data_IF_598669119967
#
_entry.id   IF_598669119967
#
_cell.length_a   1.000
_cell.length_b   1.000
_cell.length_c   1.000
_cell.angle_alpha   90.00
_cell.angle_beta   90.00
_cell.angle_gamma   90.00
#
_symmetry.space_group_name_H-M   'P 1'
#
loop_
_entity.id
_entity.type
_entity.pdbx_description
1 polymer ?
#
# COMPACT_ATOMS: atom_id res chain seq x y z
N UNK A 1 38.31 26.51 -12.82
CA UNK A 1 37.69 27.07 -11.40
C UNK A 1 36.55 26.04 -10.82
N UNK A 2 37.02 25.61 -10.12
CA UNK A 2 36.00 24.24 -9.12
C UNK A 2 34.80 25.13 -8.48
N UNK A 3 33.52 25.04 -9.42
CA UNK A 3 32.41 25.17 -8.48
C UNK A 3 31.76 24.50 -7.57
N UNK A 4 32.12 25.26 -6.19
CA UNK A 4 31.30 24.35 -4.76
C UNK A 4 29.86 24.12 -4.79
N UNK A 5 29.49 22.18 -5.00
CA UNK A 5 29.03 21.70 -5.15
C UNK A 5 27.78 22.35 -3.41
N UNK A 6 26.66 22.77 -3.65
CA UNK A 6 26.18 23.23 -2.54
C UNK A 6 25.88 21.97 -1.47
N UNK A 7 26.41 21.80 -0.54
CA UNK A 7 26.20 21.23 0.73
C UNK A 7 24.21 20.72 0.69
N UNK A 8 24.05 19.76 1.67
CA UNK A 8 22.08 19.81 1.69
C UNK A 8 22.12 21.23 2.81
N UNK A 9 20.89 21.63 2.34
CA UNK A 9 20.77 23.25 3.43
C UNK A 9 19.78 22.49 4.09
N UNK A 10 20.07 22.53 5.97
CA UNK A 10 18.93 22.58 6.56
C UNK A 10 18.07 22.77 6.67
N UNK A 11 16.87 22.19 6.59
CA UNK A 11 15.58 22.60 6.10
C UNK A 11 15.21 22.20 4.43
N UNK A 12 15.71 21.45 4.21
CA UNK A 12 15.04 20.66 3.05
C UNK A 12 13.97 19.79 3.26
N UNK A 13 12.63 19.66 2.95
CA UNK A 13 11.71 19.23 3.43
C UNK A 13 11.63 18.01 3.01
N UNK A 14 12.63 17.00 3.28
CA UNK A 14 12.24 15.82 2.01
C UNK A 14 10.99 15.57 2.62
N UNK A 15 10.45 14.87 1.56
CA UNK A 15 8.72 14.22 1.89
C UNK A 15 8.49 13.21 2.83
N UNK A 16 7.98 13.30 3.93
CA UNK A 16 7.99 11.64 4.78
C UNK A 16 7.89 11.06 3.42
N UNK A 17 8.83 9.50 3.72
CA UNK A 17 9.45 8.79 2.03
C UNK A 17 7.62 8.12 1.86
N UNK A 18 6.98 8.69 0.95
CA UNK A 18 5.18 8.29 0.28
C UNK A 18 5.82 7.04 -0.11
N UNK A 19 5.55 6.06 0.43
CA UNK A 19 5.26 4.78 0.02
C UNK A 19 5.21 4.58 -1.32
N UNK A 20 6.04 3.92 -1.94
CA UNK A 20 5.96 4.11 -3.47
C UNK A 20 4.59 3.62 -4.32
N UNK A 21 3.64 4.55 -4.64
CA UNK A 21 2.48 3.63 -4.98
C UNK A 21 2.53 2.69 -5.80
N UNK A 22 3.33 2.04 -6.24
CA UNK A 22 3.31 0.83 -7.04
C UNK A 22 3.60 -0.31 -6.05
N UNK A 23 3.90 -0.08 -4.32
CA UNK A 23 3.95 -0.80 -3.57
C UNK A 23 2.74 -0.92 -3.00
N UNK A 24 1.77 0.09 -2.91
CA UNK A 24 0.70 -0.12 -2.48
C UNK A 24 -0.79 -0.65 -3.67
N UNK A 25 -0.10 -0.80 -4.83
CA UNK A 25 -0.76 -1.43 -5.59
C UNK A 25 -0.52 -2.93 -6.01
N UNK A 26 0.92 -3.44 -5.32
CA UNK A 26 0.89 -4.79 -5.28
C UNK A 26 0.15 -5.00 -4.03
N UNK A 27 -0.03 -4.18 -3.23
CA UNK A 27 -0.82 -4.72 -1.69
C UNK A 27 -2.39 -4.88 -1.55
N UNK A 28 -2.45 -4.15 -2.75
CA UNK A 28 -4.45 -4.37 -3.54
C UNK A 28 -4.49 -5.08 -3.68
N UNK A 29 -3.90 -5.06 -5.52
CA UNK A 29 -3.64 -6.99 -6.28
C UNK A 29 -3.62 -8.27 -5.59
N UNK A 30 -2.18 -8.13 -4.80
CA UNK A 30 -2.55 -9.16 -3.96
C UNK A 30 -3.66 -9.30 -2.92
N UNK A 31 -4.45 -8.70 -2.11
CA UNK A 31 -5.59 -8.82 -1.10
C UNK A 31 -7.05 -9.45 -2.18
N UNK A 32 -6.90 -8.97 -3.45
CA UNK A 32 -8.25 -9.22 -4.24
C UNK A 32 -7.82 -10.36 -5.04
N UNK A 33 -6.57 -10.83 -5.27
CA UNK A 33 -6.48 -12.25 -5.75
C UNK A 33 -7.25 -13.12 -4.74
N UNK A 34 -6.88 -12.79 -3.40
CA UNK A 34 -7.91 -13.28 -2.78
C UNK A 34 -9.55 -14.10 -2.98
N UNK A 35 -9.76 -13.01 -3.89
CA UNK A 35 -11.03 -13.45 -4.32
C UNK A 35 -11.30 -14.28 -5.81
N UNK A 36 -10.01 -14.48 -6.48
CA UNK A 36 -9.99 -15.92 -7.27
C UNK A 36 -10.56 -16.78 -6.98
N UNK A 37 -11.50 -17.31 -7.91
CA UNK A 37 -12.33 -18.35 -8.15
C UNK A 37 -13.38 -18.35 -7.41
N UNK A 38 -14.09 -17.04 -6.21
CA UNK A 38 -14.95 -17.08 -5.82
C UNK A 38 -16.23 -17.90 -5.92
N UNK A 39 -16.61 -17.70 -7.38
CA UNK A 39 -17.53 -18.42 -8.09
C UNK A 39 -17.38 -19.89 -7.91
N UNK A 40 -16.54 -20.22 -7.68
CA UNK A 40 -16.12 -21.84 -7.30
C UNK A 40 -16.38 -22.10 -6.47
N UNK A 41 -16.27 -21.50 -5.13
CA UNK A 41 -16.85 -21.63 -3.78
C UNK A 41 -18.12 -21.61 -2.88
N UNK A 42 -18.65 -22.29 -2.36
CA UNK A 42 -19.78 -22.31 -1.92
C UNK A 42 -20.11 -20.95 -1.37
N UNK A 43 -21.24 -20.21 -1.75
CA UNK A 43 -21.82 -19.24 -0.96
C UNK A 43 -21.78 -18.74 0.37
N UNK A 44 -22.09 -19.89 1.20
CA UNK A 44 -21.59 -19.62 2.90
C UNK A 44 -20.31 -19.20 2.97
N UNK A 45 -19.44 -19.44 2.02
CA UNK A 45 -18.02 -19.00 2.83
C UNK A 45 -17.73 -17.60 1.60
N UNK A 46 -18.30 -17.19 0.67
CA UNK A 46 -18.20 -15.87 0.62
C UNK A 46 -18.23 -14.30 1.50
N UNK A 47 -18.64 -14.64 2.54
CA UNK A 47 -18.67 -13.85 3.32
C UNK A 47 -17.23 -13.46 4.07
N UNK A 48 -16.54 -14.74 4.68
CA UNK A 48 -15.10 -14.97 5.16
C UNK A 48 -14.11 -14.49 4.04
N UNK A 49 -14.42 -14.47 2.58
CA UNK A 49 -13.64 -14.16 1.54
C UNK A 49 -13.33 -12.70 1.40
N UNK A 50 -14.37 -12.13 1.73
CA UNK A 50 -14.91 -10.77 1.82
C UNK A 50 -13.99 -10.04 2.34
N UNK A 51 -14.47 -10.41 3.78
CA UNK A 51 -13.68 -10.11 5.26
C UNK A 51 -12.28 -9.85 5.28
N UNK A 52 -11.75 -11.15 4.40
CA UNK A 52 -10.55 -11.13 4.56
C UNK A 52 -9.93 -10.22 3.78
N UNK A 53 -10.21 -9.48 2.62
CA UNK A 53 -9.92 -8.85 1.82
C UNK A 53 -10.50 -7.31 1.89
N UNK A 54 -11.33 -6.95 2.80
CA UNK A 54 -11.33 -5.59 3.45
C UNK A 54 -10.46 -5.71 4.83
N UNK A 55 -9.87 -6.65 5.31
CA UNK A 55 -8.87 -6.66 6.38
C UNK A 55 -7.15 -6.21 5.57
N UNK A 56 -7.18 -6.68 4.64
CA UNK A 56 -6.05 -6.66 4.02
C UNK A 56 -5.69 -5.38 3.58
N UNK A 57 -7.09 -5.09 2.76
CA UNK A 57 -6.83 -3.69 2.82
C UNK A 57 -6.48 -2.40 3.51
N UNK A 58 -7.55 -3.06 4.61
CA UNK A 58 -7.48 -1.73 5.78
C UNK A 58 -6.25 -1.84 6.28
N UNK A 59 -5.34 -2.72 6.70
CA UNK A 59 -4.30 -3.20 6.92
C UNK A 59 -3.13 -1.73 5.68
N UNK A 60 -3.14 -2.28 4.69
CA UNK A 60 -2.88 -1.59 3.28
C UNK A 60 -2.99 -0.19 3.51
N UNK A 61 -3.69 0.08 3.50
CA UNK A 61 -4.00 1.76 3.87
C UNK A 61 -3.67 2.53 4.64
N UNK A 62 -4.18 1.65 6.35
CA UNK A 62 -3.45 2.79 7.45
C UNK A 62 -2.17 2.62 7.40
N UNK A 63 -1.34 1.34 7.04
CA UNK A 63 0.41 1.39 6.78
C UNK A 63 0.70 2.47 5.88
N UNK A 64 0.00 3.05 5.31
CA UNK A 64 0.04 4.31 4.64
C UNK A 64 -0.07 5.61 5.08
N UNK A 65 -1.37 5.53 6.24
CA UNK A 65 -1.60 6.69 6.90
C UNK A 65 -1.32 7.03 7.99
N UNK A 66 -0.70 6.20 8.22
CA UNK A 66 -0.03 6.40 9.87
C UNK A 66 1.49 6.92 9.77
N UNK A 67 1.52 7.09 8.87
CA UNK A 67 3.07 7.71 8.20
C UNK A 67 2.95 9.48 7.31
N UNK A 68 1.61 9.82 7.63
CA UNK A 68 1.40 11.15 6.93
C UNK A 68 1.19 12.39 8.24
#
# INVERSE_FOLDING_TARGET
>A
MTDPSPGPRPGDPRPPEQRPVAALRADVEEAVAGLDDLDGRPVADHPAAFERVHAALGRALSAGSERG
#
